data_IF_483774263409
#
_entry.id   IF_483774263409
#
_cell.length_a   1.000
_cell.length_b   1.000
_cell.length_c   1.000
_cell.angle_alpha   90.00
_cell.angle_beta   90.00
_cell.angle_gamma   90.00
#
_symmetry.space_group_name_H-M   'P 1'
#
loop_
_entity.id
_entity.type
_entity.pdbx_description
1 polymer ?
#
# COMPACT_ATOMS: atom_id res chain seq x y z
N UNK A 1 11.06 -42.27 -3.57
CA UNK A 1 9.72 -43.16 -3.24
C UNK A 1 8.77 -41.51 -3.31
N UNK A 2 8.40 -41.00 -4.54
CA UNK A 2 7.65 -40.32 -4.63
C UNK A 2 6.09 -40.40 -5.32
N UNK A 3 5.27 -40.89 -4.32
CA UNK A 3 3.80 -41.13 -4.96
C UNK A 3 3.04 -40.18 -3.92
N UNK A 4 2.02 -39.11 -4.30
CA UNK A 4 1.27 -38.54 -3.50
C UNK A 4 0.18 -39.15 -3.16
N UNK A 5 -0.06 -39.71 -2.19
CA UNK A 5 -1.04 -39.60 -0.99
C UNK A 5 -2.61 -39.13 -1.77
N UNK A 6 -3.79 -39.61 -2.00
CA UNK A 6 -4.84 -38.86 -1.77
C UNK A 6 -5.54 -38.29 -0.39
N UNK A 7 -5.60 -37.08 -0.71
CA UNK A 7 -6.00 -36.49 0.62
C UNK A 7 -8.03 -36.43 0.11
N UNK A 8 -8.80 -36.32 1.48
CA UNK A 8 -9.94 -36.11 1.14
C UNK A 8 -10.01 -34.29 0.87
N UNK A 9 -10.89 -33.83 0.06
CA UNK A 9 -11.61 -32.99 0.09
C UNK A 9 -12.40 -32.60 1.39
N UNK A 10 -12.11 -31.49 2.47
CA UNK A 10 -12.88 -30.76 2.96
C UNK A 10 -12.64 -29.38 3.45
N UNK A 11 -13.42 -28.57 4.06
CA UNK A 11 -13.92 -27.40 4.03
C UNK A 11 -12.92 -26.48 5.35
N UNK A 12 -12.14 -25.42 4.69
CA UNK A 12 -11.77 -24.18 5.30
C UNK A 12 -11.34 -24.03 6.71
N UNK A 13 -10.57 -25.27 6.72
CA UNK A 13 -9.46 -25.36 8.11
C UNK A 13 -8.50 -25.86 7.71
N UNK A 14 -7.39 -25.12 6.87
CA UNK A 14 -5.85 -25.95 6.03
C UNK A 14 -5.38 -26.35 7.63
N UNK A 15 -5.47 -27.77 7.35
CA UNK A 15 -4.27 -28.31 8.25
C UNK A 15 -2.91 -28.83 7.59
N UNK A 16 -1.98 -28.21 7.85
CA UNK A 16 -0.61 -29.01 7.17
C UNK A 16 -0.08 -29.85 7.87
N UNK A 17 0.40 -31.39 7.50
CA UNK A 17 0.87 -32.19 8.47
C UNK A 17 2.28 -32.51 7.68
N UNK A 18 3.11 -32.69 8.71
CA UNK A 18 4.52 -32.85 8.07
C UNK A 18 5.24 -34.30 8.64
N UNK A 19 5.43 -35.37 8.10
CA UNK A 19 5.73 -36.07 8.37
C UNK A 19 7.62 -36.47 8.08
N UNK A 20 8.12 -37.20 9.43
CA UNK A 20 9.76 -37.08 9.36
C UNK A 20 9.59 -38.99 9.32
N UNK A 21 10.82 -38.97 8.85
CA UNK A 21 11.51 -41.02 9.25
C UNK A 21 12.14 -40.97 10.74
N UNK A 22 11.88 -42.17 10.67
CA UNK A 22 12.05 -42.56 11.98
C UNK A 22 13.38 -42.54 12.24
N UNK A 23 14.21 -42.55 12.01
CA UNK A 23 15.63 -41.75 11.92
C UNK A 23 16.11 -40.01 12.57
N UNK A 24 14.95 -39.21 11.84
CA UNK A 24 14.95 -38.21 12.00
C UNK A 24 14.61 -37.33 13.44
N UNK A 25 12.89 -38.50 13.63
CA UNK A 25 12.54 -38.42 14.99
C UNK A 25 13.79 -38.30 16.44
N UNK A 26 14.78 -39.14 16.48
CA UNK A 26 15.26 -38.89 17.11
C UNK A 26 16.53 -37.82 17.63
N UNK A 27 16.58 -37.25 16.53
CA UNK A 27 17.47 -36.24 16.08
C UNK A 27 16.49 -34.83 16.46
N UNK A 28 15.49 -34.42 16.89
CA UNK A 28 14.62 -33.41 17.15
C UNK A 28 14.08 -33.40 18.23
N UNK A 29 13.96 -32.37 19.32
CA UNK A 29 13.73 -32.66 20.53
C UNK A 29 12.10 -31.79 20.22
N UNK A 30 11.30 -32.80 20.06
CA UNK A 30 9.88 -32.77 19.85
C UNK A 30 8.48 -32.04 20.96
N UNK A 31 9.51 -31.52 22.05
CA UNK A 31 9.03 -30.88 22.98
C UNK A 31 8.68 -29.61 22.97
N UNK A 32 9.07 -29.34 22.18
CA UNK A 32 9.16 -27.97 21.55
C UNK A 32 8.26 -27.58 20.36
N UNK A 33 7.70 -28.67 20.13
CA UNK A 33 6.19 -28.60 18.98
C UNK A 33 4.74 -28.68 19.87
N UNK A 34 4.93 -28.96 21.04
CA UNK A 34 3.34 -28.83 21.77
C UNK A 34 3.33 -27.88 22.43
N UNK A 35 4.68 -26.63 22.46
CA UNK A 35 4.66 -25.34 22.92
C UNK A 35 4.95 -24.36 22.30
N UNK A 36 4.78 -24.55 20.46
CA UNK A 36 5.15 -23.29 19.49
C UNK A 36 4.08 -21.98 20.10
N UNK A 37 4.95 -21.32 19.93
CA UNK A 37 4.44 -19.70 20.49
C UNK A 37 3.43 -19.24 19.42
N UNK A 38 2.49 -19.15 19.49
CA UNK A 38 1.31 -18.42 18.93
C UNK A 38 2.04 -17.00 17.93
N UNK A 39 2.76 -17.60 16.84
CA UNK A 39 3.47 -16.28 16.11
C UNK A 39 2.58 -15.70 15.63
N UNK A 40 1.22 -16.39 15.08
CA UNK A 40 0.30 -15.38 14.16
C UNK A 40 -1.09 -15.38 14.68
N UNK A 41 -1.29 -14.80 15.76
CA UNK A 41 -2.68 -14.80 16.23
C UNK A 41 -3.74 -13.34 14.99
N UNK A 42 -4.44 -14.19 14.49
CA UNK A 42 -6.11 -13.65 13.52
C UNK A 42 -6.86 -12.93 15.03
N UNK A 43 -6.29 -11.99 14.83
CA UNK A 43 -7.21 -10.80 15.93
C UNK A 43 -8.36 -10.70 14.79
N UNK A 44 -9.44 -11.43 15.19
CA UNK A 44 -10.60 -11.21 14.48
C UNK A 44 -10.87 -9.50 15.37
N UNK A 45 -10.49 -8.66 14.83
CA UNK A 45 -10.69 -7.36 15.29
C UNK A 45 -12.08 -7.24 15.46
N UNK A 46 -12.35 -7.15 16.81
CA UNK A 46 -13.18 -6.14 17.70
C UNK A 46 -13.98 -4.83 17.08
N UNK A 47 -14.73 -4.95 16.46
CA UNK A 47 -14.76 -3.44 15.82
C UNK A 47 -14.74 -2.54 16.93
N UNK A 48 -14.17 -1.70 17.54
CA UNK A 48 -13.95 -0.56 17.58
C UNK A 48 -14.25 0.30 16.64
N UNK A 49 -15.14 1.57 16.90
CA UNK A 49 -15.49 2.02 15.28
C UNK A 49 -13.56 2.59 15.35
N UNK A 50 -13.34 2.59 14.23
CA UNK A 50 -12.51 3.12 13.38
C UNK A 50 -12.32 4.30 13.32
N UNK A 51 -11.61 5.48 14.18
CA UNK A 51 -12.08 6.62 13.52
C UNK A 51 -11.62 6.96 12.24
N UNK A 52 -12.73 6.60 11.19
CA UNK A 52 -11.74 6.98 9.58
C UNK A 52 -11.58 8.74 9.75
N UNK A 53 -11.47 9.09 8.38
CA UNK A 53 -11.49 9.91 8.05
C UNK A 53 -11.26 10.04 6.86
N UNK A 54 -11.89 11.47 6.19
CA UNK A 54 -12.08 11.44 4.53
C UNK A 54 -10.48 11.59 3.84
N UNK A 55 -10.35 11.58 2.76
CA UNK A 55 -9.37 11.86 1.99
C UNK A 55 -9.32 13.34 1.69
N UNK A 56 -10.76 13.91 1.41
CA UNK A 56 -10.91 15.03 1.44
C UNK A 56 -10.62 16.18 2.68
N UNK A 57 -10.79 15.82 3.55
CA UNK A 57 -10.50 16.27 5.37
C UNK A 57 -9.16 16.44 5.17
N UNK A 58 -8.40 15.43 4.89
CA UNK A 58 -6.89 15.14 5.04
C UNK A 58 -6.37 16.30 4.20
N UNK A 59 -6.72 16.63 2.81
CA UNK A 59 -6.48 17.41 1.53
C UNK A 59 -6.65 19.05 2.27
N UNK A 60 -8.09 18.97 2.75
CA UNK A 60 -8.39 20.33 3.17
C UNK A 60 -7.39 20.50 5.00
N UNK A 61 -6.62 19.74 5.65
CA UNK A 61 -5.74 19.78 5.99
C UNK A 61 -4.40 20.05 5.80
N UNK A 62 -4.37 19.70 4.93
CA UNK A 62 -3.05 20.16 3.95
C UNK A 62 -2.56 21.41 3.45
N UNK A 63 -4.29 21.71 2.68
CA UNK A 63 -4.30 23.62 1.93
C UNK A 63 -4.34 24.45 3.12
N UNK A 64 -4.77 24.33 4.59
CA UNK A 64 -4.87 24.98 5.98
C UNK A 64 -3.72 25.64 5.99
N UNK A 65 -3.34 27.20 5.95
CA UNK A 65 -2.46 28.12 7.02
C UNK A 65 -2.23 27.29 8.01
N UNK A 66 -0.86 27.51 8.23
CA UNK A 66 -0.51 27.02 9.68
C UNK A 66 0.90 27.89 9.91
N UNK A 67 0.92 28.12 11.52
CA UNK A 67 2.18 28.87 11.96
C UNK A 67 3.41 27.70 11.66
N UNK A 68 4.58 28.58 11.23
CA UNK A 68 5.61 28.25 11.63
C UNK A 68 6.30 28.31 13.02
N UNK A 69 7.32 27.38 13.02
CA UNK A 69 8.14 27.65 14.45
C UNK A 69 8.65 29.42 14.48
N UNK A 70 8.70 30.05 15.72
CA UNK A 70 9.26 31.42 16.02
C UNK A 70 10.16 31.86 14.90
N UNK A 71 11.31 30.56 15.34
CA UNK A 71 12.62 30.69 14.67
C UNK A 71 12.80 30.30 13.37
N UNK A 72 11.79 29.70 12.84
CA UNK A 72 12.14 28.74 11.24
C UNK A 72 12.01 30.01 10.12
N UNK A 73 11.79 30.61 10.22
CA UNK A 73 12.17 31.70 9.16
C UNK A 73 12.36 33.49 9.11
N UNK A 74 13.63 33.77 8.70
CA UNK A 74 14.15 35.58 9.30
C UNK A 74 13.39 36.31 8.32
N UNK A 75 12.44 37.15 8.46
CA UNK A 75 11.99 38.38 7.65
C UNK A 75 12.76 39.07 6.98
N UNK A 76 13.00 39.13 6.01
CA UNK A 76 13.73 39.44 5.52
C UNK A 76 13.63 41.32 5.62
N UNK A 77 13.08 41.99 5.66
CA UNK A 77 12.97 43.37 6.24
C UNK A 77 12.81 43.78 7.52
N UNK A 78 12.40 42.96 8.74
CA UNK A 78 12.93 43.00 9.78
C UNK A 78 14.24 42.72 10.30
N UNK A 79 15.09 41.77 9.43
CA UNK A 79 16.28 41.26 9.72
C UNK A 79 16.41 40.04 10.70
N UNK A 80 15.63 39.80 11.21
CA UNK A 80 15.58 39.01 12.70
C UNK A 80 14.30 37.75 12.78
N UNK A 81 14.19 37.19 13.20
CA UNK A 81 13.39 36.05 13.39
C UNK A 81 11.63 36.39 13.84
N UNK A 82 11.08 36.04 12.97
CA UNK A 82 9.45 36.08 13.18
C UNK A 82 8.65 34.92 12.73
N UNK A 83 7.87 34.61 13.80
CA UNK A 83 6.75 33.84 13.64
C UNK A 83 6.08 33.65 12.41
N UNK A 84 6.56 33.17 11.00
CA UNK A 84 5.50 33.40 9.72
C UNK A 84 4.23 32.53 9.90
N UNK A 85 3.24 33.03 8.59
CA UNK A 85 2.68 31.74 8.13
C UNK A 85 2.54 30.97 6.83
N UNK A 86 2.49 29.77 6.93
CA UNK A 86 2.66 28.99 5.41
C UNK A 86 1.61 28.49 5.27
N UNK A 87 1.38 28.93 4.01
CA UNK A 87 0.59 28.48 2.98
C UNK A 87 0.53 27.08 2.30
N UNK A 88 -0.15 26.74 1.23
CA UNK A 88 0.05 25.67 0.50
C UNK A 88 -1.21 25.90 -0.30
N UNK A 89 -1.13 25.94 -1.61
CA UNK A 89 -2.39 25.99 -2.46
C UNK A 89 -1.73 25.24 -3.70
N UNK A 90 -3.17 24.71 -4.46
CA UNK A 90 -2.61 23.75 -5.40
C UNK A 90 -2.96 24.60 -6.67
N UNK A 91 -1.94 24.99 -7.69
CA UNK A 91 -1.91 25.69 -8.79
C UNK A 91 -2.56 24.96 -9.97
N UNK A 92 -1.94 24.03 -10.73
CA UNK A 92 -2.03 22.87 -11.49
C UNK A 92 -1.93 21.35 -10.98
N UNK A 93 -2.83 20.92 -11.61
CA UNK A 93 -2.89 19.22 -11.54
C UNK A 93 -1.90 18.48 -12.27
N UNK A 94 -1.04 17.48 -12.36
CA UNK A 94 -0.65 16.70 -13.43
C UNK A 94 -1.95 15.78 -13.81
N UNK A 95 -1.66 14.86 -15.00
CA UNK A 95 -2.43 13.75 -15.42
C UNK A 95 -2.17 12.56 -14.54
N UNK A 96 -1.24 11.97 -14.19
CA UNK A 96 -1.19 11.26 -12.89
C UNK A 96 -0.55 12.06 -11.66
N UNK A 97 -1.55 11.70 -10.24
CA UNK A 97 -1.63 12.23 -9.29
C UNK A 97 -0.79 11.02 -8.22
N UNK A 98 -0.16 11.40 -8.08
CA UNK A 98 0.46 10.16 -6.06
C UNK A 98 -0.11 10.92 -5.46
N UNK A 99 -0.91 10.79 -4.26
CA UNK A 99 -1.47 11.05 -3.09
C UNK A 99 -0.57 9.78 -2.09
N UNK A 100 0.01 11.04 -1.40
CA UNK A 100 0.78 9.78 -0.36
C UNK A 100 0.51 10.64 0.83
N UNK A 101 -0.32 9.38 2.07
CA UNK A 101 -1.11 8.55 3.12
C UNK A 101 -0.01 8.96 4.04
N UNK A 102 0.98 10.21 4.66
CA UNK A 102 1.08 10.41 5.62
C UNK A 102 1.50 9.66 7.15
N UNK A 103 1.76 8.56 7.28
CA UNK A 103 1.22 7.44 8.01
C UNK A 103 2.60 7.27 8.96
N UNK A 104 3.80 7.63 8.79
CA UNK A 104 5.22 7.54 9.68
C UNK A 104 5.21 8.84 10.59
N UNK A 105 5.37 8.78 11.44
CA UNK A 105 5.18 9.40 12.14
C UNK A 105 6.62 8.97 13.17
N UNK A 106 7.65 9.76 13.40
CA UNK A 106 9.04 9.31 14.13
C UNK A 106 9.27 10.21 14.97
N UNK A 107 8.98 10.24 16.10
CA UNK A 107 9.52 11.50 17.62
C UNK A 107 10.56 10.54 18.02
N UNK A 108 11.73 11.27 18.60
CA UNK A 108 13.07 11.14 18.93
C UNK A 108 13.08 9.59 19.73
N UNK A 109 12.12 9.11 20.50
CA UNK A 109 12.10 8.01 20.82
C UNK A 109 10.94 7.24 20.52
N UNK A 110 9.86 6.91 19.89
CA UNK A 110 8.53 6.48 19.19
C UNK A 110 8.68 6.64 17.89
N UNK A 111 8.50 5.69 17.48
CA UNK A 111 8.26 5.73 15.79
C UNK A 111 6.61 4.75 15.71
N UNK A 112 5.88 5.67 15.64
CA UNK A 112 4.20 5.08 15.25
C UNK A 112 3.72 5.10 13.93
N UNK A 113 3.17 4.34 13.17
CA UNK A 113 2.32 4.67 12.37
C UNK A 113 0.78 4.54 12.78
N UNK A 114 0.23 5.12 11.72
CA UNK A 114 -1.34 6.30 12.11
C UNK A 114 -1.55 4.69 11.08
N UNK A 115 -2.73 3.93 11.86
CA UNK A 115 -3.75 2.92 11.33
C UNK A 115 -5.02 3.22 11.10
N UNK A 116 -5.34 4.79 10.92
CA UNK A 116 -6.43 5.46 10.81
C UNK A 116 -6.78 5.15 9.26
N UNK A 117 -7.95 4.53 9.32
CA UNK A 117 -8.67 4.46 7.87
C UNK A 117 -9.06 5.52 7.15
N UNK A 118 -8.59 5.76 5.90
CA UNK A 118 -8.78 7.05 5.40
C UNK A 118 -9.91 6.78 4.32
N UNK A 119 -10.76 7.01 4.20
CA UNK A 119 -12.07 7.20 2.70
C UNK A 119 -11.35 7.64 1.75
N UNK A 120 -11.39 6.70 0.73
CA UNK A 120 -10.95 8.03 -0.75
C UNK A 120 -12.16 7.31 -1.44
N UNK A 121 -12.36 7.99 -2.74
CA UNK A 121 -12.88 7.72 -3.78
C UNK A 121 -12.28 6.67 -4.83
N UNK A 122 -13.14 5.94 -5.39
CA UNK A 122 -12.18 4.76 -6.73
C UNK A 122 -12.29 5.38 -7.94
N UNK A 123 -14.04 6.11 -8.11
CA UNK A 123 -13.82 6.46 -9.20
C UNK A 123 -14.20 7.97 -9.89
N UNK A 124 -14.52 8.88 -9.09
CA UNK A 124 -14.49 9.81 -9.26
C UNK A 124 -13.79 10.98 -7.43
N UNK A 125 -12.73 11.24 -8.05
CA UNK A 125 -12.22 11.79 -6.96
C UNK A 125 -12.52 13.44 -7.44
N UNK A 126 -12.88 14.24 -6.61
CA UNK A 126 -13.12 15.58 -7.12
C UNK A 126 -12.02 16.52 -7.01
N UNK A 127 -11.22 17.48 -7.71
CA UNK A 127 -10.50 18.12 -6.76
C UNK A 127 -11.06 19.74 -7.38
N UNK A 128 -12.05 20.06 -8.48
CA UNK A 128 -12.70 21.35 -8.79
C UNK A 128 -12.38 22.28 -7.55
N UNK A 129 -12.91 22.14 -6.29
CA UNK A 129 -13.17 23.01 -5.27
C UNK A 129 -11.55 23.24 -4.52
N UNK A 130 -10.60 22.91 -4.50
CA UNK A 130 -9.03 22.77 -4.11
C UNK A 130 -8.05 23.55 -5.39
N UNK A 131 -8.20 23.52 -6.14
CA UNK A 131 -7.59 24.37 -7.17
C UNK A 131 -8.02 25.37 -7.51
N UNK A 132 -6.82 26.92 -7.16
CA UNK A 132 -6.84 28.06 -7.18
C UNK A 132 -7.24 28.52 -8.75
N UNK A 133 -6.72 28.10 -9.64
CA UNK A 133 -7.24 28.23 -11.11
C UNK A 133 -7.70 27.56 -11.92
N UNK A 134 -8.74 28.59 -11.96
CA UNK A 134 -10.37 28.41 -11.85
C UNK A 134 -10.39 28.30 -13.95
N UNK A 135 -9.53 28.20 -14.13
CA UNK A 135 -9.72 28.05 -15.95
C UNK A 135 -8.88 27.34 -16.43
N UNK A 136 -8.52 26.03 -16.03
CA UNK A 136 -8.89 24.77 -16.60
C UNK A 136 -9.30 24.27 -17.86
N UNK A 137 -9.04 23.65 -18.57
CA UNK A 137 -9.21 23.06 -20.10
C UNK A 137 -9.31 21.58 -19.59
N UNK A 138 -8.92 21.23 -18.99
CA UNK A 138 -8.79 19.51 -18.08
C UNK A 138 -9.86 19.71 -17.18
N UNK A 139 -10.47 18.66 -17.30
CA UNK A 139 -11.07 17.85 -16.04
C UNK A 139 -10.50 17.73 -14.44
N UNK A 140 -10.88 18.21 -13.49
CA UNK A 140 -10.73 18.15 -12.24
C UNK A 140 -10.73 16.44 -11.48
N UNK A 141 -11.59 15.85 -12.09
CA UNK A 141 -11.67 13.91 -12.15
C UNK A 141 -10.69 13.74 -12.23
N UNK A 142 -10.89 12.79 -11.18
CA UNK A 142 -9.83 11.39 -11.26
C UNK A 142 -9.99 9.81 -10.98
N UNK A 143 -9.77 9.09 -11.35
CA UNK A 143 -10.22 8.19 -11.02
C UNK A 143 -8.49 6.95 -10.31
N UNK A 144 -9.02 6.80 -9.21
CA UNK A 144 -7.58 5.49 -8.46
C UNK A 144 -7.62 4.37 -9.46
N UNK A 145 -6.16 4.15 -9.96
CA UNK A 145 -5.76 2.85 -10.62
C UNK A 145 -4.88 1.84 -9.81
N UNK A 146 -4.33 2.61 -8.80
CA UNK A 146 -3.33 1.86 -7.90
C UNK A 146 -3.01 2.27 -6.76
N UNK A 147 -2.94 1.83 -5.95
CA UNK A 147 -2.64 1.51 -4.13
C UNK A 147 -1.55 1.20 -3.86
N UNK A 148 -0.68 1.46 -3.03
CA UNK A 148 0.52 0.81 -2.23
C UNK A 148 -0.15 0.75 -1.17
N UNK A 149 -0.25 -0.46 -0.49
CA UNK A 149 -0.31 -0.74 0.77
C UNK A 149 0.66 -1.54 1.61
N UNK A 150 0.85 -0.82 2.79
CA UNK A 150 1.71 -1.06 3.96
C UNK A 150 1.26 -2.18 5.00
N UNK A 151 1.52 -3.25 5.33
CA UNK A 151 1.54 -4.11 6.39
C UNK A 151 2.53 -3.94 7.81
N UNK A 152 2.04 -4.18 8.79
CA UNK A 152 3.04 -4.36 9.47
C UNK A 152 3.95 -2.35 10.41
N UNK A 153 4.88 -2.35 11.79
CA UNK A 153 5.33 -1.60 12.23
C UNK A 153 6.15 -0.97 11.17
N UNK A 154 6.91 0.37 11.60
CA UNK A 154 8.07 0.88 11.55
C UNK A 154 9.36 0.49 11.12
N UNK A 155 9.64 -0.60 11.96
CA UNK A 155 10.97 -1.33 11.74
C UNK A 155 10.85 -2.54 11.08
N UNK A 156 9.56 -3.37 10.92
CA UNK A 156 9.93 -4.63 9.94
C UNK A 156 8.03 -4.23 9.38
N UNK A 157 8.23 -4.44 8.07
CA UNK A 157 6.90 -4.20 7.18
C UNK A 157 6.76 -4.87 6.10
N UNK A 158 5.77 -4.75 5.45
CA UNK A 158 5.42 -5.15 4.03
C UNK A 158 4.45 -4.88 2.91
N UNK A 159 5.26 -4.28 1.65
CA UNK A 159 4.76 -3.67 0.69
C UNK A 159 4.02 -4.43 -0.25
N UNK A 160 2.58 -4.23 -0.10
CA UNK A 160 1.88 -4.90 -1.63
C UNK A 160 1.25 -3.77 -1.98
N UNK A 161 0.71 -4.29 -3.59
CA UNK A 161 -0.05 -2.98 -4.10
C UNK A 161 -1.25 -3.56 -4.41
N UNK A 162 -2.41 -2.53 -4.85
CA UNK A 162 -3.33 -3.15 -5.48
C UNK A 162 -3.40 -2.41 -6.91
N UNK A 163 -3.63 -2.76 -7.72
CA UNK A 163 -3.98 -2.08 -9.02
C UNK A 163 -4.94 -2.78 -9.90
N UNK A 164 -5.61 -1.49 -10.94
CA UNK A 164 -6.72 -1.86 -11.50
C UNK A 164 -6.01 -1.88 -13.25
N UNK A 165 -6.22 -2.89 -13.57
CA UNK A 165 -5.66 -3.66 -15.15
C UNK A 165 -6.36 -3.43 -16.33
N UNK A 166 -7.62 -2.77 -15.98
CA UNK A 166 -8.83 -2.50 -17.30
C UNK A 166 -7.91 -2.22 -18.18
N UNK A 167 -8.23 -3.06 -19.65
CA UNK A 167 -7.10 -2.44 -20.87
C UNK A 167 -5.90 -3.19 -20.92
N UNK A 168 -5.61 -3.59 -19.87
CA UNK A 168 -4.01 -4.06 -20.31
C UNK A 168 -4.13 -5.71 -20.70
N UNK A 169 -3.66 -5.82 -21.56
CA UNK A 169 -3.53 -6.94 -22.44
C UNK A 169 -2.34 -8.26 -21.44
N UNK A 170 -1.52 -7.85 -20.91
CA UNK A 170 -0.47 -8.84 -20.23
C UNK A 170 -0.25 -8.31 -18.86
N UNK A 171 -0.13 -8.76 -17.78
CA UNK A 171 0.47 -8.66 -16.61
C UNK A 171 1.64 -9.17 -16.97
N UNK A 172 2.96 -8.33 -16.22
CA UNK A 172 4.43 -8.61 -16.34
C UNK A 172 4.88 -8.59 -14.66
N UNK A 173 4.84 -9.34 -13.76
CA UNK A 173 5.71 -9.01 -12.41
C UNK A 173 6.69 -9.66 -12.30
N UNK A 174 7.60 -8.46 -12.34
CA UNK A 174 9.27 -8.68 -12.19
C UNK A 174 9.42 -8.47 -10.87
N UNK A 175 10.31 -9.78 -10.42
CA UNK A 175 10.97 -9.92 -9.00
C UNK A 175 12.35 -9.61 -8.96
N UNK A 176 12.77 -8.14 -8.95
CA UNK A 176 13.94 -7.74 -8.04
C UNK A 176 14.52 -7.95 -6.93
N UNK A 177 14.86 -9.06 -6.85
CA UNK A 177 15.84 -9.87 -5.26
C UNK A 177 17.10 -8.90 -5.38
N UNK A 178 17.10 -8.23 -4.73
CA UNK A 178 18.58 -7.14 -3.92
C UNK A 178 18.83 -6.01 -4.39
N UNK A 179 18.48 -4.91 -3.38
CA UNK A 179 19.21 -3.81 -3.44
C UNK A 179 20.96 -4.47 -2.38
N UNK A 180 21.76 -4.95 -3.29
CA UNK A 180 23.09 -5.13 -3.05
C UNK A 180 24.11 -4.10 -3.28
N UNK A 181 24.85 -3.52 -2.33
CA UNK A 181 25.13 -2.03 -2.63
C UNK A 181 26.71 -2.63 -3.27
N UNK A 182 27.06 -3.22 -4.44
CA UNK A 182 27.69 -3.28 -5.06
C UNK A 182 27.71 -3.24 -7.14
N UNK A 183 27.84 -2.12 -7.46
CA UNK A 183 28.34 -2.07 -8.90
C UNK A 183 27.49 -2.61 -10.14
N UNK A 184 27.10 -1.34 -10.82
CA UNK A 184 25.73 -1.19 -11.75
C UNK A 184 25.86 -2.04 -13.34
N UNK A 185 26.89 -2.99 -13.27
CA UNK A 185 27.10 -3.43 -14.80
C UNK A 185 27.10 -4.95 -14.90
N UNK A 186 26.22 -5.66 -13.70
CA UNK A 186 25.74 -7.28 -14.41
C UNK A 186 24.88 -7.65 -13.87
N UNK A 187 23.54 -6.98 -14.23
CA UNK A 187 22.22 -7.95 -13.10
C UNK A 187 21.80 -8.85 -15.17
N UNK A 188 22.12 -9.85 -14.49
CA UNK A 188 21.92 -11.11 -14.89
C UNK A 188 20.84 -11.58 -15.13
N UNK A 189 19.61 -11.31 -15.99
CA UNK A 189 17.91 -11.94 -15.75
C UNK A 189 17.93 -13.56 -15.40
N UNK A 190 18.04 -13.61 -14.61
CA UNK A 190 16.81 -15.18 -13.95
C UNK A 190 15.70 -15.36 -15.12
N UNK A 191 15.49 -16.78 -15.86
CA UNK A 191 14.15 -16.74 -16.08
C UNK A 191 13.05 -16.54 -15.43
N UNK A 192 12.12 -15.30 -15.72
CA UNK A 192 10.73 -14.71 -15.89
C UNK A 192 9.54 -15.90 -15.67
N UNK A 193 8.79 -15.61 -14.19
CA UNK A 193 8.00 -16.38 -14.20
C UNK A 193 6.92 -15.46 -14.96
N UNK A 194 6.36 -15.74 -16.46
CA UNK A 194 5.13 -15.45 -17.02
C UNK A 194 3.79 -15.69 -16.27
N UNK A 195 3.25 -15.22 -15.56
CA UNK A 195 1.92 -15.09 -15.42
C UNK A 195 1.35 -14.77 -16.49
N UNK A 196 0.88 -15.39 -17.71
CA UNK A 196 -0.26 -14.99 -18.71
C UNK A 196 -1.57 -14.88 -18.26
N UNK A 197 -2.21 -13.91 -17.76
CA UNK A 197 -3.49 -14.36 -17.47
C UNK A 197 -4.16 -13.19 -18.83
N UNK A 198 -5.26 -13.70 -19.42
CA UNK A 198 -6.23 -13.26 -20.52
C UNK A 198 -7.02 -12.63 -19.86
N UNK A 199 -6.95 -11.03 -19.94
CA UNK A 199 -7.97 -9.93 -19.46
C UNK A 199 -8.96 -9.71 -21.09
N UNK A 200 -10.29 -9.62 -20.60
CA UNK A 200 -11.28 -9.41 -21.38
C UNK A 200 -11.39 -8.36 -21.64
N UNK A 201 -11.73 -7.78 -22.89
CA UNK A 201 -11.69 -6.09 -23.23
C UNK A 201 -13.20 -5.47 -22.78
N UNK A 202 -13.61 -6.26 -22.19
CA UNK A 202 -15.60 -5.10 -21.79
C UNK A 202 -15.79 -5.60 -20.55
N UNK A 203 -15.99 -3.79 -20.15
CA UNK A 203 -16.90 -3.71 -19.28
C UNK A 203 -16.85 -3.13 -17.65
N UNK A 204 -16.50 -4.22 -16.99
CA UNK A 204 -16.23 -4.11 -15.45
C UNK A 204 -14.36 -3.69 -14.87
N UNK A 205 -14.43 -2.85 -14.13
CA UNK A 205 -13.26 -2.48 -13.09
C UNK A 205 -12.39 -4.16 -12.95
N UNK A 206 -11.35 -4.67 -12.66
CA UNK A 206 -10.50 -5.62 -12.14
C UNK A 206 -9.35 -5.40 -11.54
N UNK A 207 -9.55 -5.32 -10.49
CA UNK A 207 -8.68 -5.40 -9.38
C UNK A 207 -8.06 -6.26 -8.92
N UNK A 208 -6.87 -5.99 -8.85
CA UNK A 208 -5.63 -7.53 -8.37
C UNK A 208 -4.37 -6.94 -7.14
N UNK A 209 -4.54 -7.82 -6.44
CA UNK A 209 -3.60 -7.78 -5.47
C UNK A 209 -2.25 -8.34 -6.18
N UNK A 210 -1.18 -7.65 -5.91
CA UNK A 210 0.11 -8.17 -6.12
C UNK A 210 1.25 -8.13 -4.46
N UNK A 211 1.09 -9.41 -4.34
CA UNK A 211 2.08 -9.42 -3.08
C UNK A 211 3.65 -10.20 -3.70
N UNK A 212 4.93 -9.28 -3.80
CA UNK A 212 5.90 -10.15 -4.69
C UNK A 212 5.76 -10.51 -5.72
N UNK A 213 6.43 -11.85 -5.80
CA UNK A 213 5.71 -13.04 -7.05
C UNK A 213 4.47 -13.41 -7.46
N UNK A 214 3.44 -12.94 -6.17
CA UNK A 214 1.83 -13.54 -6.28
C UNK A 214 1.28 -12.73 -6.82
N UNK A 215 0.27 -12.81 -7.72
CA UNK A 215 -1.19 -12.32 -8.05
C UNK A 215 -2.32 -12.72 -8.22
N UNK A 216 -3.11 -12.00 -7.56
CA UNK A 216 -4.53 -12.59 -7.23
C UNK A 216 -5.51 -11.46 -7.53
N UNK A 217 -7.08 -11.87 -8.36
CA UNK A 217 -7.73 -11.27 -8.32
C UNK A 217 -7.97 -10.32 -7.16
N UNK A 218 -8.91 -9.02 -7.02
CA UNK A 218 -9.46 -8.61 -5.75
C UNK A 218 -10.67 -8.09 -5.89
N UNK A 219 -11.75 -8.07 -4.94
CA UNK A 219 -12.96 -7.06 -5.20
C UNK A 219 -12.52 -5.82 -4.55
N UNK A 220 -13.92 -4.67 -5.84
CA UNK A 220 -13.20 -3.23 -5.16
C UNK A 220 -13.14 -2.29 -3.56
N UNK A 221 -13.80 -3.34 -2.79
CA UNK A 221 -14.30 -2.98 -1.36
C UNK A 221 -13.40 -3.51 -0.32
N UNK A 222 -12.25 -4.81 -1.59
CA UNK A 222 -10.66 -4.71 -0.30
C UNK A 222 -9.58 -4.06 -0.90
N UNK A 223 -9.90 -2.79 -1.97
CA UNK A 223 -9.00 -1.97 -2.11
C UNK A 223 -8.84 -0.90 -0.89
N UNK A 224 -10.12 -0.52 -0.45
CA UNK A 224 -10.14 0.39 0.18
C UNK A 224 -9.66 -0.12 1.83
N UNK A 225 -8.15 -0.25 2.11
CA UNK A 225 -7.68 -0.10 3.16
C UNK A 225 -6.94 0.53 3.85
N UNK A 226 -7.26 0.36 5.32
CA UNK A 226 -6.34 0.94 6.49
C UNK A 226 -4.68 1.34 6.21
N UNK A 227 -4.39 0.10 5.33
CA UNK A 227 -3.06 -0.13 5.14
C UNK A 227 -2.38 0.69 3.99
N UNK A 228 -3.67 1.47 3.60
CA UNK A 228 -3.32 1.64 2.28
C UNK A 228 -2.48 3.23 2.30
N UNK A 229 -1.07 3.46 1.86
CA UNK A 229 -0.02 4.44 2.00
C UNK A 229 0.26 5.22 1.11
N UNK A 230 0.02 4.74 -0.30
CA UNK A 230 0.22 5.82 -1.93
C UNK A 230 -1.21 5.17 -2.82
N UNK A 231 -1.89 6.48 -2.88
CA UNK A 231 -2.85 5.97 -4.33
C UNK A 231 -2.45 6.87 -5.21
N UNK A 232 -2.64 5.98 -6.16
CA UNK A 232 -2.44 6.67 -7.64
C UNK A 232 -3.40 7.00 -8.40
N UNK A 233 -4.08 8.10 -8.84
CA UNK A 233 -4.85 8.64 -9.32
C UNK A 233 -4.86 8.90 -10.84
N UNK A 234 -5.11 8.83 -11.64
CA UNK A 234 -5.38 9.15 -13.14
C UNK A 234 -6.63 10.04 -13.63
N UNK A 235 -6.27 11.43 -14.19
CA UNK A 235 -6.97 12.67 -14.36
C UNK A 235 -8.01 11.69 -15.46
N UNK A 236 -9.56 11.80 -15.42
CA UNK A 236 -10.77 11.18 -16.56
C UNK A 236 -10.37 12.92 -17.63
N UNK A 237 -10.43 12.22 -18.91
CA UNK A 237 -10.07 12.74 -20.20
C UNK A 237 -11.56 13.23 -20.27
#
# INVERSE_FOLDING_TARGET
>A
MNEPLPAPKFDNDSQVYVTWSENTIEKYDTCLLSSLPEVFKIQLCTTRPQESVSLYKCLESFLKEEPLGPEDMDCPSCKKPRQARKKLDLWRIPEILAVHLKRSSCSQFVRNKLETYVDFPIDDFDLSTNISQKKSQFSNHYVLYATSIHHGGMGCGHYNAFSDVSGVHSIYAFSFISIGQETADRAIPQRDTCMRTHLDRLGNRKWYKFVDNRVSPVSEDAVKTSAACVLFCRRVA
#
